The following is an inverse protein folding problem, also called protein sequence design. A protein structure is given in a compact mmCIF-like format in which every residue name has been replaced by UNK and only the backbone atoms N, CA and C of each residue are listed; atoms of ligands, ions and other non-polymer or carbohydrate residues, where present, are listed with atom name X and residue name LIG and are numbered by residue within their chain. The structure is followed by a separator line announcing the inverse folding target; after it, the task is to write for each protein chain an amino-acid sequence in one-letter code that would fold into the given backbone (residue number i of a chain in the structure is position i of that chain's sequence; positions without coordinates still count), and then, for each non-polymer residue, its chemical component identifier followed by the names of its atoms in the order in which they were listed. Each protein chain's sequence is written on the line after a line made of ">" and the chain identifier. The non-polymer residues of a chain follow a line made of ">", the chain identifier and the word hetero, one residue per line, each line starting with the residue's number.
data_IF_130674800107
#
_entry.id   IF_130674800107
#
_cell.length_a   1.000
_cell.length_b   1.000
_cell.length_c   1.000
_cell.angle_alpha   90.00
_cell.angle_beta   90.00
_cell.angle_gamma   90.00
#
_symmetry.space_group_name_H-M   'P 1'
#
loop_
_entity.id
_entity.type
_entity.pdbx_description
1 polymer ?
#
# COMPACT_ATOMS: atom_id res chain seq x y z
N UNK A 1 15.62 14.39 11.99
CA UNK A 1 14.29 13.85 11.11
C UNK A 1 14.61 12.67 11.45
N UNK A 2 13.67 11.56 12.21
CA UNK A 2 13.44 10.27 11.99
C UNK A 2 14.02 9.75 10.45
N UNK A 3 14.30 8.82 10.15
CA UNK A 3 14.80 7.77 9.48
C UNK A 3 13.70 7.11 8.60
N UNK A 4 12.70 7.26 7.25
CA UNK A 4 12.29 6.42 6.64
C UNK A 4 12.66 5.07 6.36
N UNK A 5 12.15 4.19 7.09
CA UNK A 5 12.58 2.48 6.68
C UNK A 5 12.01 1.78 5.38
N UNK A 6 10.50 2.45 5.09
CA UNK A 6 9.51 2.08 4.09
C UNK A 6 9.13 3.49 3.33
N UNK A 7 9.02 3.49 2.08
CA UNK A 7 8.24 4.69 1.20
C UNK A 7 7.52 3.65 0.15
N UNK A 8 6.14 4.02 0.27
CA UNK A 8 5.18 3.58 -0.79
C UNK A 8 4.76 4.13 -1.84
N UNK A 9 5.01 4.56 -3.20
CA UNK A 9 4.49 5.49 -3.66
C UNK A 9 3.26 4.96 -4.92
N UNK A 10 1.96 5.67 -4.59
CA UNK A 10 1.34 4.78 -6.13
C UNK A 10 1.19 3.85 -6.22
N UNK A 11 1.07 2.83 -5.30
CA UNK A 11 0.73 1.56 -5.43
C UNK A 11 -0.34 1.36 -5.82
N UNK A 12 -0.60 0.43 -6.98
CA UNK A 12 -1.70 -0.08 -7.43
C UNK A 12 -1.54 -1.53 -7.63
N UNK A 13 -2.66 -2.66 -7.43
CA UNK A 13 -2.63 -3.90 -7.66
C UNK A 13 -4.17 -4.33 -8.31
N UNK A 14 -4.12 -5.30 -8.96
CA UNK A 14 -4.97 -5.69 -9.91
C UNK A 14 -4.98 -7.20 -10.30
N UNK A 15 -6.30 -7.71 -9.52
CA UNK A 15 -6.47 -8.68 -10.44
C UNK A 15 -6.85 -9.13 -11.25
N UNK A 16 -6.25 -10.17 -12.21
CA UNK A 16 -7.23 -10.53 -14.24
C UNK A 16 -8.02 -11.82 -13.38
N UNK A 17 -9.45 -11.52 -13.74
CA UNK A 17 -10.54 -12.53 -13.91
C UNK A 17 -11.01 -12.82 -15.25
N UNK A 18 -11.35 -13.71 -15.61
CA UNK A 18 -12.03 -14.02 -16.44
C UNK A 18 -13.55 -13.23 -16.77
N UNK A 19 -13.61 -12.31 -15.57
CA UNK A 19 -15.08 -11.23 -15.89
C UNK A 19 -14.39 -9.83 -15.94
N UNK A 20 -12.81 -9.64 -15.60
CA UNK A 20 -12.03 -9.00 -16.26
C UNK A 20 -10.97 -8.07 -15.06
N UNK A 21 -10.38 -6.86 -15.17
CA UNK A 21 -9.15 -7.18 -14.04
C UNK A 21 -10.29 -6.10 -12.49
N UNK A 22 -10.28 -6.70 -11.49
CA UNK A 22 -10.11 -6.25 -10.31
C UNK A 22 -8.91 -5.19 -9.56
N UNK A 23 -9.59 -3.67 -9.23
CA UNK A 23 -8.22 -3.31 -8.53
C UNK A 23 -8.78 -3.56 -6.95
N UNK A 24 -7.42 -4.61 -6.68
CA UNK A 24 -7.21 -4.78 -5.51
C UNK A 24 -6.69 -3.56 -4.50
N UNK A 25 -5.69 -2.70 -5.16
CA UNK A 25 -5.39 -1.82 -4.03
C UNK A 25 -5.21 -0.89 -5.46
N UNK A 26 -5.38 0.41 -5.35
CA UNK A 26 -5.74 1.90 -6.04
C UNK A 26 -4.98 3.41 -5.52
N UNK A 27 -3.80 3.39 -6.11
CA UNK A 27 -3.13 4.46 -5.78
C UNK A 27 -2.78 5.10 -4.13
N UNK A 28 -2.20 3.84 -3.38
CA UNK A 28 -2.09 4.02 -2.15
C UNK A 28 -0.30 4.69 -2.15
N UNK A 29 -0.28 5.70 -1.21
CA UNK A 29 0.82 6.60 -0.91
C UNK A 29 1.24 6.79 0.10
N UNK A 30 1.78 6.06 0.99
CA UNK A 30 2.41 6.32 2.30
C UNK A 30 4.29 5.72 2.78
N UNK A 31 4.22 6.51 3.82
CA UNK A 31 5.67 5.81 4.30
C UNK A 31 5.85 5.57 6.02
N UNK A 32 7.00 4.56 6.26
CA UNK A 32 6.92 4.34 7.58
C UNK A 32 8.02 5.07 8.10
N UNK A 33 8.38 5.08 9.79
CA UNK A 33 9.49 5.96 10.04
C UNK A 33 10.39 5.02 10.78
N UNK A 34 11.44 4.78 11.23
CA UNK A 34 12.09 3.77 11.97
C UNK A 34 11.28 3.71 13.39
N UNK A 35 10.99 3.48 13.91
CA UNK A 35 10.26 2.44 15.52
C UNK A 35 8.61 3.02 15.71
N UNK A 36 8.34 3.30 14.34
CA UNK A 36 6.74 3.36 14.31
C UNK A 36 6.16 2.31 13.97
N UNK A 37 4.84 2.26 14.17
CA UNK A 37 4.48 0.75 13.87
C UNK A 37 2.94 1.09 13.52
N UNK A 38 3.09 0.54 12.10
CA UNK A 38 1.70 0.44 11.17
C UNK A 38 0.87 -0.61 11.06
N UNK A 39 -0.37 -0.41 11.43
CA UNK A 39 -1.59 -1.33 11.11
C UNK A 39 -2.24 -1.34 10.13
N UNK A 40 -2.60 -2.94 9.52
CA UNK A 40 -3.53 -2.46 8.52
C UNK A 40 -4.62 -3.15 8.90
N UNK A 41 -5.93 -2.79 8.14
CA UNK A 41 -7.33 -3.60 8.45
C UNK A 41 -7.91 -3.36 7.48
N UNK A 42 -8.95 -4.09 7.68
CA UNK A 42 -9.61 -4.27 6.86
C UNK A 42 -10.85 -5.00 7.07
N UNK A 43 -12.44 -4.79 5.94
CA UNK A 43 -13.35 -5.70 6.54
C UNK A 43 -13.02 -7.07 5.90
#
# INVERSE_FOLDING_TARGET
>A
MAKNVLEVKDLKMYYFTSRGAVRAVDNITFELKKGEVLGLAGE
#
